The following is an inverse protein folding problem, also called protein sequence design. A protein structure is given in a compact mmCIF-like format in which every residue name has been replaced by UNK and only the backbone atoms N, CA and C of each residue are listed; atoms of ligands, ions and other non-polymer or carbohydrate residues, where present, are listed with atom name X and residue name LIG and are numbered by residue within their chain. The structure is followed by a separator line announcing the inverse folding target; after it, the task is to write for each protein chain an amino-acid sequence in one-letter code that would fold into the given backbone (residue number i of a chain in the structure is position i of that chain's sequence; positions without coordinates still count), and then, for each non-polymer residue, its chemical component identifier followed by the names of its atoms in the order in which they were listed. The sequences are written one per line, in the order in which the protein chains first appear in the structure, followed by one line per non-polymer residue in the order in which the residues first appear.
data_IF_715662930164
#
_entry.id   IF_715662930164
#
_cell.length_a   1.000
_cell.length_b   1.000
_cell.length_c   1.000
_cell.angle_alpha   90.00
_cell.angle_beta   90.00
_cell.angle_gamma   90.00
#
_symmetry.space_group_name_H-M   'P 1'
#
loop_
_entity.id
_entity.type
_entity.pdbx_description
1 polymer ?
#
# COMPACT_ATOMS: atom_id res chain seq x y z
N UNK A 1 24.77 -9.33 -0.11
CA UNK A 1 24.04 -9.16 -0.29
C UNK A 1 23.61 -9.03 -1.12
N UNK A 2 23.39 -8.73 -2.02
CA UNK A 2 22.40 -8.72 -2.07
C UNK A 2 21.35 -9.06 -2.51
N UNK A 3 20.75 -9.74 -2.05
CA UNK A 3 19.75 -9.92 -2.65
C UNK A 3 18.95 -9.43 -3.67
N UNK A 4 19.21 -7.68 -3.42
CA UNK A 4 18.71 -7.17 -4.24
C UNK A 4 18.28 -6.89 -5.91
N UNK A 5 19.57 -7.91 -6.13
CA UNK A 5 18.91 -8.08 -7.93
C UNK A 5 18.49 -8.96 -7.99
N UNK A 6 18.42 -10.31 -6.90
CA UNK A 6 17.35 -11.10 -6.90
C UNK A 6 16.48 -10.30 -6.90
N UNK A 7 15.67 -9.59 -5.89
CA UNK A 7 14.62 -9.36 -6.04
C UNK A 7 13.84 -8.62 -7.11
N UNK A 8 14.75 -7.82 -7.87
CA UNK A 8 14.29 -6.98 -8.89
C UNK A 8 14.10 -8.04 -10.12
N UNK A 9 14.93 -8.79 -10.42
CA UNK A 9 15.20 -9.56 -11.68
C UNK A 9 13.48 -10.10 -11.30
N UNK A 10 13.43 -10.34 -10.17
CA UNK A 10 12.33 -12.16 -10.31
C UNK A 10 11.07 -11.50 -9.72
N UNK A 11 11.08 -10.29 -9.56
CA UNK A 11 9.61 -9.45 -9.31
C UNK A 11 8.63 -10.48 -10.40
N UNK A 12 7.75 -10.50 -9.89
CA UNK A 12 6.57 -11.38 -10.78
C UNK A 12 5.34 -10.31 -10.57
N UNK A 13 5.04 -9.97 -9.36
CA UNK A 13 4.34 -8.79 -9.08
C UNK A 13 5.04 -7.06 -8.75
N UNK A 14 5.10 -6.61 -10.12
CA UNK A 14 5.50 -5.40 -10.28
C UNK A 14 5.35 -4.18 -9.35
N UNK A 15 5.89 -3.42 -8.64
CA UNK A 15 5.22 -2.37 -7.29
C UNK A 15 4.82 -1.09 -8.36
N UNK A 16 3.56 -0.75 -8.73
CA UNK A 16 3.42 0.41 -9.05
C UNK A 16 2.54 1.47 -7.80
N UNK A 17 3.00 2.79 -8.48
CA UNK A 17 2.59 4.01 -8.03
C UNK A 17 1.15 3.99 -7.17
N UNK A 18 0.73 4.60 -6.05
CA UNK A 18 -0.76 4.48 -5.83
C UNK A 18 -1.09 5.64 -5.25
N UNK A 19 0.12 6.17 -4.24
CA UNK A 19 -0.24 7.58 -3.91
C UNK A 19 -1.40 8.04 -3.21
N UNK A 20 -2.21 6.69 -2.43
CA UNK A 20 -3.59 7.28 -2.23
C UNK A 20 -3.32 6.84 -0.35
N UNK A 21 -4.15 7.50 0.23
CA UNK A 21 -4.12 7.58 1.80
C UNK A 21 -4.44 6.13 1.98
N UNK A 22 -3.91 5.99 3.53
CA UNK A 22 -4.78 4.71 4.34
C UNK A 22 -4.97 4.69 5.92
N UNK A 23 -5.53 4.36 6.02
CA UNK A 23 -6.08 3.94 7.60
C UNK A 23 -5.41 2.19 7.87
N UNK A 24 -5.34 2.39 9.35
CA UNK A 24 -4.89 1.42 9.99
C UNK A 24 -5.06 1.05 11.40
N UNK A 25 -5.16 -0.55 11.20
CA UNK A 25 -5.60 -0.48 12.71
C UNK A 25 -5.04 -1.89 13.24
N UNK A 26 -4.42 -1.68 14.35
CA UNK A 26 -3.93 -3.31 15.42
C UNK A 26 -4.81 -3.76 15.68
N UNK A 27 -5.32 -5.44 15.65
CA UNK A 27 -5.86 -6.45 16.39
C UNK A 27 -7.14 -5.30 17.45
N UNK A 28 -8.31 -5.24 17.34
CA UNK A 28 -8.70 -4.95 18.01
C UNK A 28 -8.90 -3.63 18.43
N UNK A 29 -8.01 -2.62 17.72
CA UNK A 29 -8.43 -1.23 18.13
C UNK A 29 -9.05 -0.17 17.02
N UNK A 30 -9.51 0.87 17.10
CA UNK A 30 -10.04 1.57 16.25
C UNK A 30 -8.99 1.62 15.15
N UNK A 31 -9.82 2.44 14.13
CA UNK A 31 -8.80 2.47 13.08
C UNK A 31 -8.16 4.21 13.35
N UNK A 32 -6.73 4.07 13.03
CA UNK A 32 -6.33 5.88 13.36
C UNK A 32 -5.62 5.89 11.54
N UNK A 33 -5.46 6.73 11.27
CA UNK A 33 -4.99 7.49 10.31
C UNK A 33 -3.52 7.33 9.91
N UNK A 34 -2.95 6.46 8.39
CA UNK A 34 -1.82 6.08 8.66
C UNK A 34 -0.76 6.83 7.81
N UNK A 35 -1.40 7.41 6.72
CA UNK A 35 -0.42 8.19 5.95
C UNK A 35 -0.97 7.87 4.44
N UNK A 36 0.16 7.55 3.66
CA UNK A 36 0.08 7.04 1.96
C UNK A 36 0.66 5.72 1.65
N UNK A 37 -0.03 5.47 0.91
CA UNK A 37 0.46 4.12 0.18
C UNK A 37 1.15 4.55 -0.95
N UNK A 38 2.48 4.18 -0.95
CA UNK A 38 3.49 5.44 -2.05
C UNK A 38 2.99 4.76 -3.00
N UNK A 39 3.47 2.95 -3.43
CA UNK A 39 2.97 2.19 -4.27
C UNK A 39 2.81 0.61 -3.56
N UNK A 40 2.26 -0.25 -4.79
CA UNK A 40 1.83 -1.64 -4.31
C UNK A 40 2.07 -2.52 -5.24
N UNK A 41 2.42 -3.45 -4.87
CA UNK A 41 2.19 -4.58 -5.91
C UNK A 41 0.77 -5.78 -5.18
N UNK A 42 0.86 -6.61 -5.53
CA UNK A 42 -0.28 -7.90 -5.30
C UNK A 42 0.08 -8.47 -3.99
N UNK A 43 1.32 -8.43 -3.36
CA UNK A 43 1.76 -8.85 -2.81
C UNK A 43 2.25 -8.30 -1.67
N UNK A 44 2.66 -6.91 -1.76
CA UNK A 44 2.92 -5.86 -0.74
C UNK A 44 2.78 -4.59 -1.19
N UNK A 45 3.11 -3.60 -0.05
CA UNK A 45 3.00 -2.60 0.10
C UNK A 45 3.74 -1.64 0.48
N UNK A 46 4.40 -0.10 0.02
CA UNK A 46 5.24 0.68 0.70
C UNK A 46 4.45 1.40 0.91
N UNK A 47 4.72 2.57 2.45
CA UNK A 47 3.43 3.10 3.16
C UNK A 47 5.08 3.85 3.29
N UNK A 48 3.65 5.62 3.92
CA UNK A 48 4.95 6.46 4.32
C UNK A 48 4.01 6.92 5.73
N UNK A 49 4.21 7.12 6.87
CA UNK A 49 3.74 7.33 7.89
C UNK A 49 4.02 8.02 8.58
N UNK A 50 4.18 9.12 9.56
CA UNK A 50 4.95 9.49 10.61
C UNK A 50 4.81 8.66 12.20
N UNK A 51 3.71 7.69 12.16
CA UNK A 51 3.80 6.39 13.05
C UNK A 51 4.72 5.63 13.17
N UNK A 52 5.35 5.46 14.60
CA UNK A 52 6.88 4.49 14.74
C UNK A 52 6.29 3.14 14.83
N UNK A 53 5.89 2.19 14.21
CA UNK A 53 5.23 1.20 14.12
C UNK A 53 6.68 0.00 13.88
N UNK A 54 6.75 -1.36 15.10
CA UNK A 54 7.28 -2.22 14.81
C UNK A 54 7.64 -2.86 13.92
N UNK A 55 8.72 -3.47 13.15
CA UNK A 55 8.67 -4.17 12.46
C UNK A 55 7.90 -5.49 13.25
N UNK A 56 7.60 -6.76 12.78
CA UNK A 56 6.69 -7.31 12.93
C UNK A 56 5.18 -7.08 13.15
N UNK A 57 5.13 -6.02 13.33
CA UNK A 57 3.23 -5.68 13.64
C UNK A 57 2.60 -6.34 12.36
N UNK A 58 0.94 -6.69 12.82
CA UNK A 58 0.33 -7.06 12.00
C UNK A 58 -0.43 -6.02 12.08
N UNK A 59 -0.94 -5.44 10.66
CA UNK A 59 -1.73 -4.27 10.38
C UNK A 59 -3.26 -4.88 9.64
N UNK A 60 -4.26 -4.04 9.67
CA UNK A 60 -5.45 -4.37 9.10
C UNK A 60 -5.17 -2.55 8.58
N UNK A 61 -5.30 -2.87 6.80
CA UNK A 61 -4.86 -1.21 6.65
C UNK A 61 -6.54 -1.12 5.20
N UNK A 62 -7.00 -0.31 5.47
CA UNK A 62 -7.47 0.57 4.69
C UNK A 62 -7.16 1.48 3.36
N UNK A 63 -7.24 1.12 2.69
CA UNK A 63 -6.51 2.20 1.70
C UNK A 63 -7.87 2.89 1.19
N UNK A 64 -7.58 3.87 0.74
CA UNK A 64 -8.71 4.62 0.43
C UNK A 64 -8.71 5.22 -0.88
N UNK A 65 -9.69 5.94 -1.70
CA UNK A 65 -9.67 6.05 -3.43
C UNK A 65 -11.08 6.57 -3.46
N UNK A 66 -10.71 7.14 -4.58
CA UNK A 66 -12.43 7.65 -5.14
C UNK A 66 -12.91 7.17 -5.53
N UNK A 67 -14.43 7.10 -5.70
CA UNK A 67 -14.82 5.82 -6.35
C UNK A 67 -16.28 6.71 -7.19
N UNK A 68 -16.26 7.75 -8.13
CA UNK A 68 -17.68 8.38 -8.60
C UNK A 68 -17.39 9.47 -7.68
N UNK A 69 -18.50 10.34 -7.11
CA UNK A 69 -19.04 11.10 -5.98
C UNK A 69 -18.59 10.47 -4.39
N UNK A 70 -18.17 9.18 -4.58
CA UNK A 70 -17.81 8.34 -3.36
C UNK A 70 -16.94 8.00 -2.70
N UNK A 71 -16.36 8.10 -1.62
CA UNK A 71 -14.76 7.59 -1.00
C UNK A 71 -14.90 5.97 -0.64
N UNK A 72 -14.07 5.37 -1.16
CA UNK A 72 -14.50 3.84 -0.28
C UNK A 72 -12.90 3.62 -0.15
N UNK A 73 -12.79 2.02 -0.03
CA UNK A 73 -11.95 1.54 0.75
C UNK A 73 -11.42 -0.11 0.18
N UNK A 74 -10.51 -0.20 0.07
CA UNK A 74 -10.38 -1.95 0.10
C UNK A 74 -9.44 -2.54 1.54
N UNK A 75 -9.72 -3.64 1.39
CA UNK A 75 -8.45 -3.52 3.09
C UNK A 75 -7.69 -4.82 2.74
N UNK A 76 -6.90 -4.93 3.43
CA UNK A 76 -5.57 -5.21 3.38
C UNK A 76 -4.75 -5.71 4.76
N UNK A 77 -4.68 -7.30 4.94
CA UNK A 77 -4.06 -7.78 6.48
C UNK A 77 -2.65 -7.80 6.14
N UNK A 78 -1.40 -7.04 6.28
CA UNK A 78 0.02 -7.05 5.99
C UNK A 78 0.75 -6.97 7.47
N UNK A 79 1.72 -7.41 7.51
CA UNK A 79 2.91 -7.48 8.43
C UNK A 79 3.75 -6.74 7.79
N UNK A 80 4.45 -5.62 9.05
CA UNK A 80 5.54 -4.77 8.44
C UNK A 80 7.02 -5.66 8.33
N UNK A 81 7.68 -5.50 7.76
CA UNK A 81 8.62 -6.27 7.36
C UNK A 81 9.75 -5.74 7.29
N UNK A 82 10.11 -4.23 7.06
CA UNK A 82 11.44 -3.53 7.49
C UNK A 82 10.58 -2.12 6.85
N UNK A 83 11.56 -1.41 7.96
CA UNK A 83 11.11 0.16 8.11
C UNK A 83 12.56 1.10 7.78
N UNK A 84 12.40 2.21 7.12
CA UNK A 84 13.24 3.21 7.50
C UNK A 84 12.99 4.42 7.58
N UNK A 85 14.05 5.28 8.18
CA UNK A 85 13.63 6.87 8.52
C UNK A 85 13.88 7.63 6.99
N UNK A 86 12.97 8.18 7.07
CA UNK A 86 12.63 9.15 5.48
C UNK A 86 12.56 10.03 5.90
N UNK A 87 12.97 11.16 5.42
CA UNK A 87 12.39 12.98 5.46
C UNK A 87 12.58 13.81 3.70
N UNK A 88 12.04 14.62 4.05
CA UNK A 88 12.03 15.70 3.12
C UNK A 88 12.01 16.85 3.81
N UNK A 89 11.96 17.96 2.63
CA UNK A 89 11.60 19.15 3.30
C UNK A 89 10.95 19.56 4.47
N UNK A 90 9.82 19.33 4.07
CA UNK A 90 8.78 19.88 4.90
C UNK A 90 8.12 18.76 6.01
N UNK A 91 8.90 17.17 5.82
CA UNK A 91 8.49 16.05 6.45
C UNK A 91 9.37 15.03 6.98
N UNK A 92 9.04 14.63 8.03
CA UNK A 92 10.00 13.69 8.34
C UNK A 92 9.13 12.04 8.91
N UNK A 93 9.61 10.84 8.73
CA UNK A 93 8.28 9.72 9.20
C UNK A 93 9.59 8.61 8.76
N UNK A 94 8.64 7.77 8.12
CA UNK A 94 9.17 6.43 8.17
C UNK A 94 8.34 6.05 6.86
N UNK A 95 9.23 5.15 6.13
CA UNK A 95 8.95 4.33 5.31
C UNK A 95 8.60 2.95 5.41
N UNK A 96 7.62 2.01 4.97
CA UNK A 96 7.67 0.72 6.05
C UNK A 96 7.69 -0.35 4.26
N UNK A 97 7.56 -1.16 4.74
CA UNK A 97 7.55 -2.83 3.42
C UNK A 97 6.58 -3.78 3.98
N UNK A 98 5.44 -3.21 3.61
CA UNK A 98 4.22 -4.56 3.98
C UNK A 98 4.14 -5.93 3.40
N UNK A 99 3.95 -6.33 3.84
CA UNK A 99 3.93 -8.11 3.12
C UNK A 99 2.40 -7.91 3.13
N UNK A 100 1.66 -8.47 1.88
CA UNK A 100 0.53 -9.02 2.62
C UNK A 100 0.26 -10.47 2.57
N UNK A 101 -0.49 -10.69 4.23
CA UNK A 101 -0.34 -11.98 3.91
C UNK A 101 -2.06 -12.23 4.08
N UNK A 102 -3.40 -11.52 4.33
CA UNK A 102 -4.17 -11.98 3.63
C UNK A 102 -5.17 -10.94 3.07
N UNK A 103 -6.04 -11.32 2.22
CA UNK A 103 -6.76 -10.32 1.27
C UNK A 103 -8.13 -11.07 0.72
N UNK A 104 -9.16 -10.22 1.20
CA UNK A 104 -10.12 -11.23 0.80
C UNK A 104 -10.31 -10.96 -0.53
N UNK A 105 -11.24 -11.78 -1.48
CA UNK A 105 -10.87 -11.94 -3.07
C UNK A 105 -11.66 -10.51 -3.47
N UNK A 106 -12.80 -9.49 -3.19
CA UNK A 106 -13.26 -8.58 -3.44
C UNK A 106 -12.68 -7.39 -3.67
N UNK A 107 -11.49 -7.39 -2.28
CA UNK A 107 -10.29 -6.22 -1.91
C UNK A 107 -9.27 -6.78 -2.75
N UNK A 108 -9.16 -8.14 -3.17
CA UNK A 108 -7.59 -8.06 -4.24
C UNK A 108 -8.12 -7.78 -5.70
N UNK A 109 -9.65 -7.98 -6.06
CA UNK A 109 -9.69 -7.24 -7.48
C UNK A 109 -9.94 -5.96 -7.65
N UNK A 110 -10.20 -5.80 -6.51
CA UNK A 110 -9.95 -3.47 -6.59
C UNK A 110 -8.63 -3.36 -6.13
N UNK A 111 -7.91 -4.15 -5.89
CA UNK A 111 -6.21 -3.86 -5.76
C UNK A 111 -6.09 -3.79 -6.96
N UNK A 112 -6.10 -5.44 -7.69
CA UNK A 112 -5.55 -5.20 -9.19
C UNK A 112 -6.29 -3.90 -10.01
N UNK A 113 -7.00 -3.84 -9.60
CA UNK A 113 -7.74 -3.08 -10.41
C UNK A 113 -7.18 -1.43 -10.94
N UNK A 114 -7.07 -1.11 -9.56
CA UNK A 114 -6.11 -0.14 -9.55
C UNK A 114 -4.80 -0.11 -10.11
N UNK A 115 -3.95 -1.10 -9.57
CA UNK A 115 -2.94 -1.74 -10.58
C UNK A 115 -3.39 -1.52 -11.90
N UNK A 116 -3.52 -1.82 -12.24
CA UNK A 116 -4.08 -1.90 -14.03
C UNK A 116 -4.43 -0.52 -14.69
N UNK A 117 -4.70 0.54 -13.64
CA UNK A 117 -5.10 1.81 -14.06
C UNK A 117 -3.99 2.56 -14.73
N UNK A 118 -2.61 2.67 -13.41
CA UNK A 118 -1.93 2.81 -13.21
C UNK A 118 -0.69 2.43 -14.49
N UNK A 119 -0.69 0.57 -15.22
CA UNK A 119 -0.26 0.41 -16.09
C UNK A 119 -0.79 1.08 -17.31
N UNK A 120 -2.31 1.15 -17.58
CA UNK A 120 -2.69 1.17 -18.62
C UNK A 120 -4.16 2.49 -18.53
N UNK A 121 -3.28 3.71 -17.98
CA UNK A 121 -4.29 5.14 -17.73
C UNK A 121 -5.16 5.05 -18.39
N UNK A 122 -4.84 5.25 -20.07
CA UNK A 122 -5.72 5.70 -20.72
C UNK A 122 -7.06 4.86 -20.97
N UNK A 123 -7.05 3.50 -20.70
CA UNK A 123 -7.70 2.93 -20.51
C UNK A 123 -9.11 3.34 -19.39
N UNK A 124 -8.67 3.77 -18.50
CA UNK A 124 -9.54 3.95 -17.50
C UNK A 124 -9.79 5.44 -17.26
N UNK A 125 -9.10 6.41 -17.92
CA UNK A 125 -8.90 7.88 -18.32
C UNK A 125 -10.19 8.42 -19.41
N UNK A 126 -9.93 6.94 -20.59
CA UNK A 126 -11.09 7.56 -21.52
C UNK A 126 -12.61 8.19 -21.65
N UNK A 127 -13.11 9.06 -21.53
CA UNK A 127 -14.03 9.75 -21.78
C UNK A 127 -15.19 9.13 -21.93
N UNK A 128 -15.08 7.96 -22.69
CA UNK A 128 -16.36 7.63 -23.38
C UNK A 128 -16.74 6.12 -23.06
#
# INVERSE_FOLDING_TARGET
MKISPMGKARRRFPRLPLDLPFEYRVVSAPYSRGGIVVNASEVGLLIQSIKNIPIGTKLMIAVLFPRGFELTSFKVFGEVIWKDLHWEENWEGFHYGLKIIQILEEDRRMLRRLLSSRVHPEEFSHPS
#
